data_IF_511031061996
#
_entry.id   IF_511031061996
#
_cell.length_a   1.000
_cell.length_b   1.000
_cell.length_c   1.000
_cell.angle_alpha   90.00
_cell.angle_beta   90.00
_cell.angle_gamma   90.00
#
_symmetry.space_group_name_H-M   'P 1'
#
loop_
_entity.id
_entity.type
_entity.pdbx_description
1 polymer ?
#
# COMPACT_ATOMS: atom_id res chain seq x y z
N UNK A 1 14.28 0.47 20.74
CA UNK A 1 14.83 1.87 20.19
C UNK A 1 14.49 1.52 18.91
N UNK A 2 13.57 2.23 18.67
CA UNK A 2 13.18 2.69 17.25
C UNK A 2 14.01 3.41 16.41
N UNK A 3 14.57 2.81 15.74
CA UNK A 3 15.86 3.94 14.37
C UNK A 3 15.17 3.78 13.24
N UNK A 4 14.15 5.00 13.02
CA UNK A 4 13.70 5.98 11.75
C UNK A 4 14.92 5.65 10.60
N UNK A 5 15.14 4.45 9.63
CA UNK A 5 16.27 4.55 8.51
C UNK A 5 16.44 6.08 8.32
N UNK A 6 17.28 5.92 8.39
CA UNK A 6 17.51 7.30 7.61
C UNK A 6 17.79 7.03 5.73
N UNK A 7 16.64 7.84 5.79
CA UNK A 7 16.50 7.14 4.03
C UNK A 7 14.89 8.16 3.83
N UNK A 8 14.64 7.81 2.62
CA UNK A 8 13.45 8.18 1.85
C UNK A 8 11.98 7.40 1.13
N UNK A 9 10.97 6.72 1.71
CA UNK A 9 10.18 5.80 1.13
C UNK A 9 9.32 6.39 -0.12
N UNK A 10 9.06 5.80 -1.52
CA UNK A 10 8.13 6.14 -1.96
C UNK A 10 7.23 5.25 -2.08
N UNK A 11 6.34 5.15 -2.62
CA UNK A 11 4.74 4.17 -2.80
C UNK A 11 4.77 4.51 -4.22
N UNK A 12 4.43 3.81 -5.41
CA UNK A 12 4.26 3.62 -6.56
C UNK A 12 2.42 2.47 -6.64
N UNK A 13 1.39 3.44 -6.28
CA UNK A 13 0.16 2.51 -5.91
C UNK A 13 -1.01 2.58 -7.64
N UNK A 14 -1.04 1.39 -8.79
CA UNK A 14 -1.76 0.96 -9.65
C UNK A 14 -2.96 0.89 -9.13
N UNK A 15 -4.34 1.11 -8.89
CA UNK A 15 -5.68 0.56 -9.53
C UNK A 15 -5.59 0.12 -10.36
N UNK A 16 -5.92 -0.93 -10.68
CA UNK A 16 -5.84 -2.01 -12.06
C UNK A 16 -7.27 -2.46 -12.09
N UNK A 17 -8.37 -2.59 -11.20
CA UNK A 17 -9.59 -3.45 -10.92
C UNK A 17 -10.56 -2.89 -9.72
N UNK A 18 -11.40 -2.30 -10.14
CA UNK A 18 -12.95 -1.92 -9.44
C UNK A 18 -14.49 -2.74 -9.91
N UNK A 19 -14.51 -3.49 -9.03
CA UNK A 19 -15.69 -4.06 -8.96
C UNK A 19 -16.69 -3.47 -8.05
N UNK A 20 -17.85 -2.68 -8.89
CA UNK A 20 -19.18 -2.69 -7.69
C UNK A 20 -19.70 -3.94 -7.15
N UNK A 21 -19.87 -3.56 -5.60
CA UNK A 21 -20.93 -4.92 -4.78
C UNK A 21 -21.70 -4.14 -4.35
N UNK A 22 -23.21 -4.20 -5.28
CA UNK A 22 -24.09 -3.55 -4.59
C UNK A 22 -24.08 -2.09 -5.06
N UNK A 23 -25.24 -1.15 -4.39
CA UNK A 23 -25.37 0.27 -4.93
C UNK A 23 -23.85 1.06 -3.62
N UNK A 24 -23.77 0.74 -2.76
CA UNK A 24 -23.20 1.95 -2.01
C UNK A 24 -21.71 1.15 -1.55
N UNK A 25 -21.42 0.31 -2.14
CA UNK A 25 -19.67 -0.35 -2.15
C UNK A 25 -19.40 -0.88 -3.30
N UNK A 26 -17.98 -0.41 -3.33
CA UNK A 26 -17.10 -1.26 -4.46
C UNK A 26 -15.92 -2.01 -3.93
N UNK A 27 -15.08 -2.70 -4.38
CA UNK A 27 -14.03 -3.58 -4.21
C UNK A 27 -13.24 -3.33 -4.88
N UNK A 28 -11.66 -2.83 -4.60
CA UNK A 28 -10.56 -2.29 -5.97
C UNK A 28 -9.70 -3.02 -4.88
N UNK A 29 -8.81 -2.98 -6.28
CA UNK A 29 -7.53 -4.23 -6.29
C UNK A 29 -6.49 -3.30 -6.94
N UNK A 30 -5.18 -2.68 -5.70
CA UNK A 30 -4.50 -2.03 -6.28
C UNK A 30 -3.17 -2.99 -6.28
N UNK A 31 -2.29 -2.37 -6.95
CA UNK A 31 -0.72 -3.04 -6.86
C UNK A 31 -0.10 -1.65 -6.81
N UNK A 32 0.79 -2.39 -5.53
CA UNK A 32 1.93 -1.40 -4.63
C UNK A 32 3.00 -2.05 -4.26
N UNK A 33 3.91 -0.82 -5.18
CA UNK A 33 5.48 -1.22 -4.92
C UNK A 33 6.00 0.56 -4.05
N UNK A 34 6.60 -0.31 -3.17
CA UNK A 34 7.24 0.82 -2.33
C UNK A 34 8.78 0.82 -2.23
N UNK A 35 9.18 1.77 -2.46
CA UNK A 35 10.87 1.91 -2.54
C UNK A 35 11.75 2.48 -1.57
N UNK A 36 12.81 2.22 -1.47
CA UNK A 36 13.27 2.86 -0.19
C UNK A 36 14.76 3.77 -1.32
N UNK A 37 15.01 5.00 -0.83
CA UNK A 37 16.13 5.46 -1.34
C UNK A 37 17.14 6.01 0.22
N UNK A 38 18.18 5.35 0.21
CA UNK A 38 19.54 5.32 1.12
C UNK A 38 19.49 7.27 0.79
N UNK A 39 20.55 7.62 2.24
CA UNK A 39 20.86 9.17 2.18
C UNK A 39 21.96 9.31 0.88
N UNK A 40 22.40 8.40 0.51
CA UNK A 40 23.71 8.34 -0.74
C UNK A 40 22.48 8.17 -1.74
N UNK A 41 21.38 8.02 -2.11
CA UNK A 41 20.67 8.53 -3.29
C UNK A 41 20.97 7.20 -4.29
N UNK A 42 21.32 6.02 -3.53
CA UNK A 42 21.01 4.64 -3.80
C UNK A 42 19.49 4.08 -3.61
N UNK A 43 18.19 3.29 -4.76
CA UNK A 43 16.91 3.03 -5.14
C UNK A 43 16.81 1.80 -4.87
N UNK A 44 15.81 0.91 -3.98
CA UNK A 44 15.68 -0.21 -4.08
C UNK A 44 14.29 -0.30 -4.08
N UNK A 45 13.83 -1.51 -4.29
CA UNK A 45 12.71 -2.21 -4.20
C UNK A 45 12.72 -2.73 -3.03
N UNK A 46 11.61 -1.33 -1.81
CA UNK A 46 12.08 -2.79 -0.30
C UNK A 46 10.39 -3.22 -0.49
N UNK A 47 9.30 -2.87 -1.10
CA UNK A 47 8.31 -4.11 -0.56
C UNK A 47 6.71 -4.07 -1.87
N UNK A 48 7.01 -4.90 -2.41
CA UNK A 48 5.82 -5.26 -3.57
C UNK A 48 4.63 -6.12 -2.58
N UNK A 49 3.37 -5.65 -3.06
CA UNK A 49 2.14 -6.17 -2.88
C UNK A 49 0.78 -6.00 -3.34
N UNK A 50 -0.01 -6.25 -2.94
CA UNK A 50 -1.10 -5.33 -3.23
C UNK A 50 -2.56 -5.29 -2.42
N UNK A 51 -3.44 -4.20 -1.83
CA UNK A 51 -4.21 -3.51 -1.26
C UNK A 51 -5.24 -4.46 -2.29
N UNK A 52 -6.44 -4.56 -1.00
CA UNK A 52 -7.63 -5.11 -1.40
C UNK A 52 -8.48 -3.98 -0.50
N UNK A 53 -9.10 -3.90 -0.88
CA UNK A 53 -10.03 -2.39 -0.68
C UNK A 53 -11.47 -2.51 -0.26
N UNK A 54 -12.25 -2.18 0.78
CA UNK A 54 -13.68 -2.47 0.32
C UNK A 54 -13.97 -0.39 0.53
N UNK A 55 -14.74 -0.26 -0.36
CA UNK A 55 -14.63 1.48 -0.70
C UNK A 55 -16.14 1.56 -0.19
N UNK A 56 -16.92 2.27 0.53
CA UNK A 56 -17.93 3.17 0.57
C UNK A 56 -17.90 3.84 -0.35
N UNK A 57 -19.01 4.08 -1.14
CA UNK A 57 -19.10 5.03 -2.48
C UNK A 57 -20.76 5.56 -2.19
N UNK A 58 -21.16 5.19 -1.31
CA UNK A 58 -23.25 6.19 -0.63
C UNK A 58 -23.06 7.33 -0.70
N UNK A 59 -21.87 8.17 -0.13
CA UNK A 59 -21.82 9.52 -0.68
C UNK A 59 -21.02 10.42 -1.46
N UNK A 60 -21.21 11.56 -1.61
CA UNK A 60 -20.57 12.08 -2.63
C UNK A 60 -19.00 11.92 -2.95
N UNK A 61 -18.49 11.75 -1.35
CA UNK A 61 -16.95 11.32 -1.16
C UNK A 61 -16.55 9.80 -1.03
N UNK A 62 -16.30 9.07 -1.86
CA UNK A 62 -15.49 8.08 -1.44
C UNK A 62 -14.59 7.40 -0.32
N UNK A 63 -14.99 6.83 0.55
CA UNK A 63 -14.30 6.33 2.16
C UNK A 63 -13.59 4.98 1.42
N UNK A 64 -12.41 4.57 2.30
CA UNK A 64 -11.68 3.18 2.25
C UNK A 64 -12.54 2.96 3.60
N UNK A 65 -13.44 1.71 3.30
CA UNK A 65 -14.23 1.16 4.55
C UNK A 65 -13.21 -0.13 5.39
N UNK A 66 -12.18 -0.58 4.39
CA UNK A 66 -11.61 -1.99 4.58
C UNK A 66 -10.65 -2.17 3.81
N UNK A 67 -9.62 -2.28 4.68
CA UNK A 67 -8.10 -2.58 3.51
C UNK A 67 -7.43 -3.80 4.43
N UNK A 68 -7.33 -4.23 3.46
CA UNK A 68 -6.16 -5.63 3.41
C UNK A 68 -4.97 -5.45 2.60
N UNK A 69 -4.01 -5.57 3.36
CA UNK A 69 -2.82 -5.38 2.32
C UNK A 69 -1.69 -6.20 2.46
N UNK A 70 -1.72 -7.42 1.20
CA UNK A 70 -0.91 -8.65 0.83
C UNK A 70 0.57 -8.10 0.25
N UNK A 71 1.47 -8.46 1.17
CA UNK A 71 3.21 -8.13 0.57
C UNK A 71 3.28 -9.66 -0.03
N UNK A 72 3.94 -9.46 -1.41
CA UNK A 72 4.67 -10.52 -2.29
C UNK A 72 5.87 -11.06 -1.60
N UNK A 73 6.22 -9.75 -0.97
CA UNK A 73 8.26 -10.01 -0.82
C UNK A 73 8.13 -10.44 0.57
N UNK A 74 8.67 -11.32 0.69
CA UNK A 74 9.12 -11.93 1.77
C UNK A 74 10.11 -12.10 2.78
N UNK A 75 11.17 -10.94 2.05
CA UNK A 75 11.67 -10.62 3.07
C UNK A 75 12.16 -9.23 3.99
N UNK A 76 10.87 -9.84 4.82
CA UNK A 76 11.10 -8.38 6.19
C UNK A 76 12.12 -8.79 7.14
N UNK A 77 13.46 -8.04 6.41
CA UNK A 77 14.33 -8.22 7.17
C UNK A 77 13.60 -7.17 8.95
N UNK A 78 14.49 -7.87 9.99
CA UNK A 78 13.86 -8.24 11.21
C UNK A 78 13.84 -6.32 11.99
N UNK A 79 12.24 -6.02 12.18
CA UNK A 79 12.17 -4.68 12.68
C UNK A 79 11.46 -3.38 11.96
N UNK A 80 11.45 -3.83 11.02
CA UNK A 80 10.46 -2.68 9.83
C UNK A 80 8.55 -2.62 9.91
N UNK A 81 8.02 -1.93 10.99
CA UNK A 81 7.08 -2.14 10.77
C UNK A 81 7.02 -0.67 9.93
N UNK A 82 6.85 -0.10 8.89
CA UNK A 82 6.32 0.70 8.17
C UNK A 82 4.51 0.46 7.63
N UNK A 83 4.05 1.83 8.48
CA UNK A 83 2.57 1.76 8.18
C UNK A 83 2.30 1.75 6.60
N UNK A 84 1.68 1.34 5.77
CA UNK A 84 1.23 0.65 4.44
C UNK A 84 -0.16 1.26 4.17
#
# INVERSE_FOLDING_TARGET
>A
MHSKPLGTFARHANVYDIERNGEDRAKVTTSLTVYYTTPDGGTKVFAVGKCFDEVDISGDLPLIADREVRLETREGGIGSIVPM
#
